data_IF_859311729523
#
_entry.id   IF_859311729523
#
_cell.length_a   1.000
_cell.length_b   1.000
_cell.length_c   1.000
_cell.angle_alpha   90.00
_cell.angle_beta   90.00
_cell.angle_gamma   90.00
#
_symmetry.space_group_name_H-M   'P 1'
#
loop_
_entity.id
_entity.type
_entity.pdbx_description
1 polymer ?
#
# COMPACT_ATOMS: atom_id res chain seq x y z
N UNK A 1 7.76 1.82 5.73
CA UNK A 1 8.18 0.67 5.29
C UNK A 1 8.44 -0.58 5.37
N UNK A 2 8.19 -0.55 7.25
CA UNK A 2 7.91 -1.89 7.80
C UNK A 2 7.20 -2.83 7.05
N UNK A 3 5.92 -2.36 6.50
CA UNK A 3 4.97 -3.11 5.81
C UNK A 3 5.53 -3.61 4.51
N UNK A 4 6.01 -2.38 4.07
CA UNK A 4 5.97 -3.06 2.53
C UNK A 4 7.79 -4.20 2.69
N UNK A 5 8.46 -4.09 3.54
CA UNK A 5 9.29 -4.80 3.41
C UNK A 5 9.56 -6.53 4.34
N UNK A 6 8.07 -6.35 4.81
CA UNK A 6 7.37 -8.28 5.42
C UNK A 6 6.58 -8.51 4.64
N UNK A 7 6.29 -7.75 3.38
CA UNK A 7 5.63 -8.45 2.40
C UNK A 7 6.82 -9.18 1.24
N UNK A 8 7.23 -7.88 1.03
CA UNK A 8 8.74 -8.44 0.38
C UNK A 8 9.44 -9.49 0.69
N UNK A 9 9.46 -10.01 1.83
CA UNK A 9 10.53 -10.95 2.18
C UNK A 9 9.73 -12.31 2.45
N UNK A 10 7.78 -12.05 2.53
CA UNK A 10 7.46 -12.90 2.50
C UNK A 10 7.19 -13.77 0.85
N UNK A 11 7.10 -12.94 0.27
CA UNK A 11 7.23 -13.43 -1.02
C UNK A 11 8.12 -13.52 -1.81
N UNK A 12 9.46 -12.90 -1.00
CA UNK A 12 11.15 -13.58 -1.80
C UNK A 12 11.38 -12.56 -2.64
N UNK A 13 10.80 -11.13 -2.72
CA UNK A 13 11.30 -10.39 -3.47
C UNK A 13 11.91 -9.04 -2.79
N UNK A 14 13.62 -9.33 -3.25
CA UNK A 14 14.24 -7.80 -2.67
C UNK A 14 14.39 -6.41 -3.36
N UNK A 15 13.80 -6.48 -4.38
CA UNK A 15 14.04 -5.31 -5.32
C UNK A 15 12.32 -4.74 -5.99
N UNK A 16 12.33 -4.36 -7.22
CA UNK A 16 10.81 -3.93 -7.81
C UNK A 16 10.69 -4.90 -8.40
N UNK A 17 9.31 -5.04 -7.84
CA UNK A 17 8.53 -6.27 -7.76
C UNK A 17 7.02 -5.87 -9.24
N UNK A 18 7.42 -6.96 -10.04
CA UNK A 18 6.45 -6.66 -10.89
C UNK A 18 5.51 -7.92 -10.94
N UNK A 19 4.64 -7.43 -11.72
CA UNK A 19 3.18 -8.55 -11.66
C UNK A 19 2.85 -9.64 -11.84
N UNK A 20 4.05 -10.15 -12.68
CA UNK A 20 4.30 -11.49 -13.28
C UNK A 20 5.19 -12.22 -11.90
N UNK A 21 6.13 -11.37 -11.48
CA UNK A 21 6.81 -12.27 -10.44
C UNK A 21 6.54 -12.37 -9.25
N UNK A 22 5.15 -11.51 -8.83
CA UNK A 22 4.08 -11.12 -7.67
C UNK A 22 3.48 -12.50 -8.27
N UNK A 23 2.94 -12.76 -8.97
CA UNK A 23 1.59 -13.71 -9.39
C UNK A 23 2.30 -15.05 -9.13
N UNK A 24 3.62 -15.36 -9.56
CA UNK A 24 4.13 -16.72 -9.63
C UNK A 24 4.38 -16.92 -7.78
N UNK A 25 4.86 -16.04 -7.51
CA UNK A 25 5.20 -16.32 -5.81
C UNK A 25 3.92 -16.57 -5.00
N UNK A 26 3.16 -15.54 -5.38
CA UNK A 26 1.41 -15.88 -4.78
C UNK A 26 0.89 -16.69 -4.69
N UNK A 27 0.72 -17.65 -6.36
CA UNK A 27 0.61 -19.10 -6.73
C UNK A 27 0.97 -20.38 -5.65
N UNK A 28 2.52 -19.87 -5.75
CA UNK A 28 3.58 -20.92 -4.83
C UNK A 28 2.87 -20.95 -3.64
N UNK A 29 2.55 -19.72 -2.93
CA UNK A 29 2.73 -19.58 -1.33
C UNK A 29 1.08 -20.31 -1.20
N UNK A 30 0.34 -19.95 -2.09
CA UNK A 30 -0.82 -20.25 -1.81
C UNK A 30 -1.16 -22.14 -2.01
N UNK A 31 -0.06 -22.60 -2.48
CA UNK A 31 -0.29 -23.97 -3.00
C UNK A 31 0.13 -24.33 -1.31
N UNK A 32 1.06 -23.62 -1.20
CA UNK A 32 2.07 -24.41 0.48
C UNK A 32 0.77 -24.65 1.92
N UNK A 33 0.48 -22.93 1.96
CA UNK A 33 -0.45 -22.77 2.75
C UNK A 33 -2.04 -23.42 2.70
N UNK A 34 -2.37 -23.41 1.32
CA UNK A 34 -3.75 -23.46 1.69
C UNK A 34 -4.52 -24.70 2.11
N UNK A 35 -5.72 -23.84 2.79
CA UNK A 35 -6.39 -24.73 3.84
C UNK A 35 -7.25 -26.49 4.15
N UNK A 36 -7.15 -26.54 2.52
CA UNK A 36 -7.32 -28.03 2.46
C UNK A 36 -6.36 -28.86 2.66
N UNK A 37 -5.16 -29.11 2.79
CA UNK A 37 -4.04 -29.22 3.33
C UNK A 37 -3.96 -29.78 4.82
N UNK A 38 -4.93 -29.32 5.30
CA UNK A 38 -4.66 -28.70 6.97
C UNK A 38 -5.90 -29.34 7.63
N UNK A 39 -6.69 -30.34 7.60
CA UNK A 39 -7.70 -30.40 8.05
C UNK A 39 -7.83 -31.21 9.53
N UNK A 40 -8.96 -31.45 9.82
CA UNK A 40 -9.70 -31.83 11.03
C UNK A 40 -9.10 -31.14 12.53
N UNK A 41 -8.82 -30.15 12.52
CA UNK A 41 -8.80 -29.40 13.97
C UNK A 41 -7.09 -29.41 14.65
N UNK A 42 -6.34 -29.74 13.33
CA UNK A 42 -4.58 -29.55 13.17
C UNK A 42 -4.45 -28.31 14.11
N UNK A 43 -3.39 -28.13 14.61
CA UNK A 43 -2.52 -27.08 15.01
C UNK A 43 -2.49 -25.84 13.49
N UNK A 44 -1.88 -26.92 12.81
CA UNK A 44 -1.54 -26.36 11.42
C UNK A 44 -2.47 -25.80 10.77
N UNK A 45 -3.58 -26.32 10.82
CA UNK A 45 -4.80 -25.55 9.97
C UNK A 45 -5.22 -24.36 10.59
N UNK A 46 -5.13 -23.70 11.85
CA UNK A 46 -4.88 -22.03 12.63
C UNK A 46 -3.88 -21.77 11.86
N UNK A 47 -2.77 -22.01 11.40
CA UNK A 47 -1.48 -21.56 11.15
C UNK A 47 -1.66 -21.43 9.68
N UNK A 48 -1.68 -22.62 8.72
CA UNK A 48 -2.55 -21.82 7.53
C UNK A 48 -3.26 -20.82 7.12
N UNK A 49 -5.05 -21.19 7.96
CA UNK A 49 -5.44 -19.95 7.73
C UNK A 49 -5.11 -18.59 7.94
N UNK A 50 -4.12 -18.18 8.95
CA UNK A 50 -3.50 -17.10 9.24
C UNK A 50 -2.36 -16.96 8.18
N UNK A 51 -1.93 -17.24 7.89
CA UNK A 51 -0.71 -17.59 6.72
C UNK A 51 -1.43 -16.87 5.30
N UNK A 52 -2.20 -17.77 4.92
CA UNK A 52 -3.54 -17.22 3.73
C UNK A 52 -3.83 -16.14 3.67
N UNK A 53 -4.71 -15.58 5.07
CA UNK A 53 -4.95 -14.15 5.22
C UNK A 53 -3.49 -13.49 4.89
N UNK A 54 -2.81 -13.70 5.18
CA UNK A 54 -1.27 -13.22 5.21
C UNK A 54 -0.99 -12.68 3.59
N UNK A 55 -1.02 -13.58 3.22
CA UNK A 55 -0.44 -13.51 1.69
C UNK A 55 -1.26 -13.38 0.56
N UNK A 56 -2.77 -13.36 0.97
CA UNK A 56 -4.15 -12.36 0.12
C UNK A 56 -3.48 -10.69 0.27
N UNK A 57 -3.37 -10.61 1.65
CA UNK A 57 -3.38 -9.43 2.07
C UNK A 57 -1.94 -8.39 1.44
N UNK A 58 -0.78 -9.34 1.39
CA UNK A 58 0.24 -9.20 1.15
C UNK A 58 0.17 -8.89 -0.62
N UNK A 59 -0.41 -9.59 -1.07
CA UNK A 59 -0.43 -9.66 -2.50
C UNK A 59 -1.22 -8.34 -2.88
N UNK A 60 -2.36 -8.33 -2.89
CA UNK A 60 -3.02 -7.13 -2.49
C UNK A 60 -2.03 -5.88 -2.68
N UNK A 61 -1.60 -5.87 -1.54
CA UNK A 61 -0.92 -4.73 -0.97
C UNK A 61 0.12 -4.60 -2.36
N UNK A 62 1.31 -5.90 -2.29
CA UNK A 62 2.20 -5.65 -3.29
C UNK A 62 2.15 -5.27 -4.63
N UNK A 63 1.00 -5.73 -5.20
CA UNK A 63 0.08 -5.23 -6.85
C UNK A 63 -0.39 -3.70 -6.63
N UNK A 64 -0.19 -3.27 -5.64
CA UNK A 64 -1.10 -1.69 -5.17
C UNK A 64 0.54 -1.07 -5.77
N UNK A 65 1.51 -1.79 -5.34
CA UNK A 65 2.45 -0.31 -5.02
C UNK A 65 3.84 -1.37 -6.39
N UNK A 66 2.76 -2.21 -7.63
CA UNK A 66 3.81 -2.60 -8.31
C UNK A 66 4.34 -1.26 -9.65
N UNK A 67 4.83 -1.26 -10.05
CA UNK A 67 5.47 -0.27 -11.23
C UNK A 67 4.58 -0.18 -12.47
N UNK A 68 4.03 -1.39 -12.56
CA UNK A 68 2.81 -1.90 -13.92
C UNK A 68 1.66 -0.77 -13.21
N UNK A 69 1.00 -1.16 -11.98
CA UNK A 69 0.24 -0.51 -11.43
C UNK A 69 0.00 0.72 -10.98
N UNK A 70 1.04 1.54 -10.67
CA UNK A 70 2.08 2.94 -10.37
C UNK A 70 1.42 3.45 -11.67
N UNK A 71 1.92 2.75 -13.22
CA UNK A 71 1.84 3.34 -14.38
C UNK A 71 0.64 3.24 -15.08
N UNK A 72 -0.18 2.47 -14.46
CA UNK A 72 -1.47 2.19 -15.32
C UNK A 72 -2.69 3.44 -14.50
N UNK A 73 -2.50 3.65 -13.58
CA UNK A 73 -3.37 4.35 -12.56
C UNK A 73 -2.46 6.05 -13.34
N UNK A 74 -1.37 6.04 -13.60
CA UNK A 74 -0.72 7.46 -13.35
C UNK A 74 -1.14 8.89 -13.73
N UNK A 75 -2.02 8.60 -14.66
CA UNK A 75 -3.14 9.77 -15.50
C UNK A 75 -4.26 9.87 -14.17
N UNK A 76 -5.05 9.01 -13.78
CA UNK A 76 -5.83 9.31 -12.43
C UNK A 76 -4.89 9.56 -11.54
N UNK A 77 -3.64 9.71 -10.68
CA UNK A 77 -3.05 10.09 -9.65
C UNK A 77 -2.46 11.52 -9.94
N UNK A 78 -1.99 11.75 -11.31
CA UNK A 78 -1.71 13.01 -11.99
C UNK A 78 -3.31 14.15 -12.03
N UNK A 79 -4.33 13.49 -12.38
CA UNK A 79 -5.64 14.41 -12.09
C UNK A 79 -5.71 14.91 -10.66
N UNK A 80 -5.70 13.87 -9.75
CA UNK A 80 -6.26 14.19 -8.15
C UNK A 80 -5.01 14.95 -7.89
N UNK A 81 -3.62 14.63 -8.24
CA UNK A 81 -2.82 15.56 -7.38
C UNK A 81 -2.97 17.20 -8.12
N UNK A 82 -3.12 17.28 -9.22
CA UNK A 82 -3.05 18.48 -9.84
C UNK A 82 -4.17 19.31 -9.41
N UNK A 83 -5.52 18.77 -9.23
CA UNK A 83 -6.76 19.41 -9.52
C UNK A 83 -8.01 19.21 -8.07
N UNK A 84 -7.39 18.33 -7.30
CA UNK A 84 -7.89 17.87 -6.02
C UNK A 84 -7.16 18.23 -5.10
N UNK A 85 -7.91 19.00 -4.07
CA UNK A 85 -7.27 19.76 -2.90
C UNK A 85 -7.02 18.56 -1.77
N UNK A 86 -6.49 18.69 -0.60
CA UNK A 86 -6.26 17.71 0.54
C UNK A 86 -7.33 18.04 1.49
N UNK A 87 -8.24 17.20 1.36
CA UNK A 87 -9.40 17.45 2.35
C UNK A 87 -9.17 16.90 3.58
N UNK A 88 -8.09 15.91 3.74
CA UNK A 88 -7.22 15.18 5.17
C UNK A 88 -6.40 14.41 5.10
N UNK A 89 -5.86 14.36 6.41
CA UNK A 89 -4.50 13.74 6.30
C UNK A 89 -3.98 12.96 7.71
N UNK A 90 -3.54 12.07 7.66
CA UNK A 90 -2.55 11.04 9.27
C UNK A 90 -1.07 11.13 9.12
N UNK A 91 -0.96 10.84 9.63
CA UNK A 91 0.35 10.43 10.29
C UNK A 91 0.39 9.44 11.08
N UNK A 92 0.90 8.09 11.18
CA UNK A 92 1.60 7.05 11.77
C UNK A 92 2.44 5.94 12.21
N UNK A 93 3.53 7.00 12.70
CA UNK A 93 5.17 5.97 12.32
C UNK A 93 5.64 6.70 11.03
N UNK A 94 6.21 5.83 10.17
CA UNK A 94 6.66 6.12 8.62
C UNK A 94 5.63 6.39 7.51
N UNK A 95 3.89 6.25 7.79
CA UNK A 95 2.63 6.56 7.01
C UNK A 95 2.23 8.03 7.31
N UNK A 96 1.85 8.19 5.97
CA UNK A 96 1.11 8.90 5.81
C UNK A 96 0.11 8.78 4.77
N UNK A 97 -1.45 9.37 5.21
CA UNK A 97 -2.11 8.52 4.40
C UNK A 97 -2.87 10.61 4.38
N UNK A 98 -3.08 10.63 2.76
CA UNK A 98 -3.46 12.05 2.54
C UNK A 98 -5.20 11.24 1.64
N UNK A 99 -5.86 12.05 2.21
CA UNK A 99 -7.36 12.30 1.43
C UNK A 99 -7.80 13.56 0.76
N UNK A 100 -7.96 13.50 -0.59
CA UNK A 100 -8.63 14.28 -1.44
C UNK A 100 -9.69 14.95 -1.92
N UNK A 101 -10.29 16.18 -1.67
CA UNK A 101 -11.54 16.49 -1.80
C UNK A 101 -12.64 15.44 -2.67
N UNK A 102 -11.53 14.99 -3.85
CA UNK A 102 -12.53 13.93 -4.98
C UNK A 102 -12.48 12.86 -4.31
N UNK A 103 -12.34 12.21 -3.28
CA UNK A 103 -12.66 11.23 -2.46
C UNK A 103 -11.81 10.47 -2.23
N UNK A 104 -10.69 10.31 -2.97
CA UNK A 104 -9.53 9.65 -3.50
C UNK A 104 -8.91 9.60 -1.58
N UNK A 105 -8.22 8.05 -1.63
CA UNK A 105 -7.21 8.23 -0.47
C UNK A 105 -5.90 7.58 -1.31
N UNK A 106 -4.69 8.32 -0.58
CA UNK A 106 -3.08 7.57 -1.28
C UNK A 106 -2.91 7.56 -0.17
N UNK A 107 -1.96 6.89 0.32
CA UNK A 107 -0.87 6.18 1.16
C UNK A 107 0.29 6.56 0.81
N UNK A 108 1.65 7.36 1.46
CA UNK A 108 3.05 7.46 1.02
C UNK A 108 3.73 7.22 2.31
N UNK A 109 4.82 6.11 1.72
CA UNK A 109 5.58 5.49 2.89
C UNK A 109 7.09 6.18 2.79
N UNK A 110 7.71 6.15 4.03
CA UNK A 110 8.62 6.27 4.13
C UNK A 110 9.03 8.14 4.84
N UNK A 111 7.40 8.09 5.28
CA UNK A 111 7.42 10.03 5.62
C UNK A 111 7.81 10.43 7.17
N UNK A 112 8.71 10.51 7.35
CA UNK A 112 9.02 10.95 8.49
C UNK A 112 8.29 11.81 9.34
N UNK A 113 8.45 11.88 10.64
CA UNK A 113 7.69 13.11 11.68
C UNK A 113 8.65 14.57 11.25
N UNK A 114 9.25 15.05 11.35
CA UNK A 114 10.01 15.96 10.60
C UNK A 114 9.20 16.72 9.54
N UNK A 115 9.07 15.84 8.47
CA UNK A 115 8.72 16.12 7.28
C UNK A 115 7.41 16.02 7.39
N UNK A 116 6.62 15.88 7.84
CA UNK A 116 5.04 15.52 8.17
C UNK A 116 4.91 16.96 8.94
N UNK A 117 5.34 17.13 10.45
CA UNK A 117 5.54 18.47 10.82
C UNK A 117 6.07 19.85 9.96
N UNK A 118 6.67 19.88 9.02
CA UNK A 118 7.26 20.70 8.12
C UNK A 118 5.98 20.94 7.44
N UNK A 119 5.34 19.78 7.16
CA UNK A 119 3.89 19.75 6.12
C UNK A 119 2.49 20.74 6.80
N UNK A 120 2.51 19.96 7.90
CA UNK A 120 1.32 20.58 9.00
C UNK A 120 1.44 22.36 8.82
N UNK A 121 2.64 22.81 9.28
CA UNK A 121 3.17 24.03 9.26
C UNK A 121 3.00 24.51 8.35
N UNK A 122 3.04 24.40 7.25
CA UNK A 122 3.71 25.54 6.00
C UNK A 122 1.92 25.68 6.17
N UNK A 123 1.90 27.42 5.70
CA UNK A 123 1.21 28.46 5.24
C UNK A 123 0.19 28.00 3.38
N UNK A 124 0.89 26.94 2.52
CA UNK A 124 0.37 26.39 1.41
C UNK A 124 0.27 25.05 1.78
N UNK A 125 -0.37 23.96 2.40
CA UNK A 125 -0.56 22.96 2.37
C UNK A 125 -0.27 22.11 0.64
N UNK A 126 -1.52 22.81 0.32
CA UNK A 126 -1.09 21.42 -0.95
C UNK A 126 0.48 22.13 -2.12
N UNK A 127 0.42 23.01 -1.78
CA UNK A 127 2.15 23.43 -2.39
C UNK A 127 3.20 22.69 -1.64
N UNK A 128 3.22 22.88 -0.67
CA UNK A 128 4.15 21.84 -0.08
C UNK A 128 4.03 19.96 -0.07
N UNK A 129 3.43 19.73 -0.37
CA UNK A 129 2.91 18.13 -1.29
C UNK A 129 3.56 17.83 -1.90
N UNK A 130 2.72 19.22 -2.76
CA UNK A 130 3.00 18.57 -4.28
C UNK A 130 4.77 19.07 -4.52
N UNK A 131 5.74 19.83 -3.78
CA UNK A 131 7.01 19.83 -4.06
C UNK A 131 7.60 18.64 -3.10
N UNK A 132 7.17 18.34 -1.74
CA UNK A 132 8.02 17.51 -1.22
C UNK A 132 7.51 16.02 -0.76
N UNK A 133 6.01 16.24 -1.26
CA UNK A 133 5.49 14.57 -0.92
C UNK A 133 5.20 13.97 -2.10
N UNK A 134 4.89 14.38 -3.48
CA UNK A 134 4.11 13.57 -4.19
C UNK A 134 5.37 12.63 -5.10
N UNK A 135 6.31 13.78 -5.57
CA UNK A 135 7.13 13.07 -6.17
C UNK A 135 8.08 12.27 -5.60
N UNK A 136 8.32 12.43 -4.00
CA UNK A 136 9.28 11.94 -3.22
C UNK A 136 9.24 10.48 -2.74
N UNK A 137 8.13 10.21 -2.55
CA UNK A 137 7.50 8.75 -1.91
C UNK A 137 7.03 7.97 -2.53
N UNK A 138 7.28 6.54 -2.40
CA UNK A 138 6.15 5.57 -2.79
C UNK A 138 4.92 5.67 -2.55
N UNK A 139 4.20 5.49 -3.24
CA UNK A 139 2.63 5.39 -2.66
C UNK A 139 1.76 4.70 -3.18
N UNK A 140 0.11 4.34 -2.38
CA UNK A 140 -0.33 3.49 -3.18
C UNK A 140 -2.12 3.93 -3.00
N UNK A 141 -2.81 3.89 -4.40
CA UNK A 141 -4.22 4.19 -3.72
C UNK A 141 -5.11 3.14 -2.55
N UNK A 142 -5.66 3.50 -2.10
CA UNK A 142 -6.46 2.85 -0.88
C UNK A 142 -7.61 2.75 -1.18
N UNK A 143 -8.07 1.19 -1.87
CA UNK A 143 -9.60 1.26 -1.88
C UNK A 143 -9.85 0.97 -0.52
N UNK A 144 -11.59 1.58 -0.30
CA UNK A 144 -11.95 1.80 1.11
C UNK A 144 -12.94 1.13 0.21
N UNK A 145 -13.87 0.39 1.38
CA UNK A 145 -15.20 -0.74 0.59
C UNK A 145 -17.08 0.55 1.29
N UNK A 146 -17.38 0.05 0.40
CA UNK A 146 -18.52 0.98 0.35
C UNK A 146 -19.06 0.89 2.07
N UNK A 147 -18.69 -0.21 2.43
CA UNK A 147 -19.01 0.00 3.74
C UNK A 147 -18.05 1.07 4.79
N UNK A 148 -17.34 0.96 4.69
CA UNK A 148 -16.22 2.33 5.47
C UNK A 148 -16.68 3.60 4.06
N UNK A 149 -17.00 3.72 3.67
CA UNK A 149 -17.67 5.31 2.43
C UNK A 149 -18.44 6.07 3.58
#
# INVERSE_FOLDING_TARGET
MKRINEYKKLFGVETEVDLKTLKKSYRDLVKEWHPDKFQNGDALQLEAESQSRRIIDGYHFLVSIAPETIAANLDNYNETITNSGIADYTHKGLLLEITFQDGTTYEYFGVTKPVYIKMINSDKLNRFAKRSIYPNYVYRKVKRSLAEA
#
